data_IF_069126011512
#
_entry.id   IF_069126011512
#
_cell.length_a   1.000
_cell.length_b   1.000
_cell.length_c   1.000
_cell.angle_alpha   90.00
_cell.angle_beta   90.00
_cell.angle_gamma   90.00
#
_symmetry.space_group_name_H-M   'P 1'
#
loop_
_entity.id
_entity.type
_entity.pdbx_description
1 polymer ?
#
# COMPACT_ATOMS: atom_id res chain seq x y z
N UNK A 1 -28.06 -1.73 12.25
CA UNK A 1 -28.12 -1.38 13.55
C UNK A 1 -27.59 -1.98 14.57
N UNK A 2 -26.75 -1.22 14.83
CA UNK A 2 -25.42 -2.29 15.68
C UNK A 2 -25.68 -2.51 16.93
N UNK A 3 -26.99 -2.86 17.61
CA UNK A 3 -27.07 -2.40 19.22
C UNK A 3 -26.38 -3.80 19.72
N UNK A 4 -25.68 -5.03 19.24
CA UNK A 4 -24.73 -6.05 19.98
C UNK A 4 -23.39 -5.69 19.97
N UNK A 5 -23.08 -4.62 19.66
CA UNK A 5 -21.93 -4.32 19.45
C UNK A 5 -21.52 -3.20 20.15
N UNK A 6 -20.83 -3.13 21.38
CA UNK A 6 -19.67 -2.07 22.70
C UNK A 6 -18.63 -1.51 21.41
N UNK A 7 -18.04 -0.54 21.62
CA UNK A 7 -16.86 0.08 20.79
C UNK A 7 -16.22 0.47 22.41
N UNK A 8 -14.99 -0.20 22.61
CA UNK A 8 -14.27 0.60 23.70
C UNK A 8 -13.19 0.73 23.46
N UNK A 9 -12.50 2.03 22.82
CA UNK A 9 -11.34 2.43 22.86
C UNK A 9 -10.82 3.53 23.82
N UNK A 10 -9.40 2.56 24.22
CA UNK A 10 -9.13 3.30 25.14
C UNK A 10 -7.95 4.90 24.81
N UNK A 11 -8.51 6.05 26.02
CA UNK A 11 -8.21 7.27 25.81
C UNK A 11 -6.57 7.74 25.51
N UNK A 12 -6.12 8.31 24.77
CA UNK A 12 -5.00 8.82 24.73
C UNK A 12 -4.33 7.66 23.81
N UNK A 13 -4.92 6.68 23.00
CA UNK A 13 -4.41 5.53 22.21
C UNK A 13 -4.30 5.96 20.48
N UNK A 14 -3.41 4.98 19.87
CA UNK A 14 -3.86 5.52 18.61
C UNK A 14 -5.26 5.76 17.57
N UNK A 15 -6.10 4.72 18.29
CA UNK A 15 -7.28 5.38 17.54
C UNK A 15 -8.34 6.35 18.31
N UNK A 16 -7.56 6.94 19.48
CA UNK A 16 -8.65 7.98 20.27
C UNK A 16 -7.50 8.79 20.69
N UNK A 17 -6.68 9.47 19.84
CA UNK A 17 -5.52 10.77 19.65
C UNK A 17 -6.32 12.13 20.66
N UNK A 18 -5.66 12.52 21.54
CA UNK A 18 -5.71 13.93 22.00
C UNK A 18 -4.97 14.65 21.26
N UNK A 19 -5.70 16.01 21.41
CA UNK A 19 -4.92 16.69 20.51
C UNK A 19 -3.58 17.42 21.58
N UNK A 20 -2.49 17.92 20.88
CA UNK A 20 -2.34 18.27 19.38
C UNK A 20 -1.53 17.11 18.55
N UNK A 21 -2.53 16.11 18.86
CA UNK A 21 -1.98 14.68 17.96
C UNK A 21 -2.39 14.83 16.66
N UNK A 22 -1.86 14.79 15.32
CA UNK A 22 -1.71 14.86 14.35
C UNK A 22 -2.50 13.53 13.75
N UNK A 23 -3.86 13.63 12.89
CA UNK A 23 -4.49 12.85 12.76
C UNK A 23 -4.59 12.54 10.80
N UNK A 24 -3.60 12.97 10.33
CA UNK A 24 -3.47 12.38 9.03
C UNK A 24 -3.30 11.49 8.95
N UNK A 25 -3.71 10.89 7.29
CA UNK A 25 -3.77 9.38 6.95
C UNK A 25 -4.50 8.73 7.55
N UNK A 26 -5.25 8.79 8.72
CA UNK A 26 -6.26 8.22 9.59
C UNK A 26 -7.21 7.29 8.75
N UNK A 27 -7.83 7.89 7.82
CA UNK A 27 -8.99 7.03 7.21
C UNK A 27 -8.11 6.32 5.80
N UNK A 28 -7.20 6.71 5.44
CA UNK A 28 -6.24 5.98 4.51
C UNK A 28 -5.37 4.90 5.02
N UNK A 29 -4.65 4.96 5.92
CA UNK A 29 -3.67 3.74 6.55
C UNK A 29 -4.29 3.14 7.45
N UNK A 30 -4.91 4.02 8.83
CA UNK A 30 -5.00 3.29 10.06
C UNK A 30 -6.38 2.38 9.50
N UNK A 31 -7.60 2.69 8.80
CA UNK A 31 -8.39 2.19 8.18
C UNK A 31 -8.37 0.68 8.01
N UNK A 32 -7.02 0.85 7.06
CA UNK A 32 -6.98 -0.80 6.37
C UNK A 32 -6.10 -1.66 7.85
N UNK A 33 -5.60 -1.17 8.37
CA UNK A 33 -4.98 -1.73 9.63
C UNK A 33 -6.03 -2.06 10.38
N UNK A 34 -7.07 -1.47 10.97
CA UNK A 34 -8.44 -1.74 11.69
C UNK A 34 -9.25 -3.45 10.94
N UNK A 35 -9.32 -3.11 9.73
CA UNK A 35 -9.93 -4.38 8.83
C UNK A 35 -9.11 -5.23 8.91
N UNK A 36 -8.19 -5.30 8.54
CA UNK A 36 -7.17 -6.12 8.39
C UNK A 36 -7.17 -6.89 10.03
N UNK A 37 -6.81 -6.17 11.21
CA UNK A 37 -7.42 -6.91 12.75
C UNK A 37 -8.32 -7.35 12.93
N UNK A 38 -9.28 -7.03 12.07
CA UNK A 38 -10.77 -7.51 12.63
C UNK A 38 -11.04 -8.66 11.89
N UNK A 39 -10.43 -8.70 10.98
CA UNK A 39 -10.29 -10.20 9.62
C UNK A 39 -9.71 -11.50 10.25
N UNK A 40 -8.13 -10.80 10.60
CA UNK A 40 -7.51 -11.92 11.24
C UNK A 40 -8.18 -12.38 12.87
N UNK A 41 -8.32 -11.90 13.87
CA UNK A 41 -9.12 -11.45 14.85
C UNK A 41 -10.27 -12.63 15.09
N UNK A 42 -11.37 -12.31 13.71
CA UNK A 42 -12.38 -13.56 13.24
C UNK A 42 -11.89 -14.80 12.78
N UNK A 43 -10.87 -14.92 12.07
CA UNK A 43 -10.27 -16.21 11.38
C UNK A 43 -10.70 -16.16 10.10
N UNK A 44 -11.39 -15.02 9.35
CA UNK A 44 -11.78 -14.88 8.29
C UNK A 44 -11.03 -14.72 6.83
N UNK A 45 -10.12 -14.21 7.05
CA UNK A 45 -9.32 -13.77 6.19
C UNK A 45 -7.71 -13.55 6.66
N UNK A 46 -6.87 -13.56 6.14
CA UNK A 46 -5.26 -12.99 6.13
C UNK A 46 -5.10 -11.96 5.90
N UNK A 47 -4.27 -11.36 6.29
CA UNK A 47 -3.89 -9.66 6.01
C UNK A 47 -3.59 -9.41 4.61
N UNK A 48 -4.33 -8.56 4.02
CA UNK A 48 -4.29 -7.68 3.22
C UNK A 48 -3.11 -6.90 3.21
N UNK A 49 -2.36 -6.54 1.51
CA UNK A 49 -1.32 -5.38 1.73
C UNK A 49 -1.26 -4.18 2.91
N UNK A 50 -2.78 -4.13 3.69
CA UNK A 50 -2.74 -3.28 5.18
C UNK A 50 -2.24 -1.14 4.75
N UNK A 51 -2.22 -0.93 3.64
CA UNK A 51 -1.73 0.04 3.08
C UNK A 51 -2.68 0.62 1.85
N UNK A 52 -2.70 2.05 1.73
CA UNK A 52 -3.34 2.38 0.46
C UNK A 52 -1.93 2.70 -0.73
N UNK A 53 -0.76 2.86 -0.32
CA UNK A 53 0.39 3.28 -0.82
C UNK A 53 0.31 4.33 -1.60
N UNK A 54 0.26 5.37 -0.55
CA UNK A 54 -0.57 6.94 -1.10
C UNK A 54 0.95 7.42 -1.71
N UNK A 55 0.48 7.92 -2.88
CA UNK A 55 2.21 8.85 -3.48
C UNK A 55 1.20 9.28 -4.14
N UNK A 56 1.82 10.98 -3.52
CA UNK A 56 1.88 11.89 -4.23
C UNK A 56 2.99 12.81 -5.33
N UNK A 57 3.48 13.64 -6.04
CA UNK A 57 4.29 14.52 -6.66
C UNK A 57 3.48 15.85 -6.73
N UNK A 58 4.62 16.74 -7.21
CA UNK A 58 3.81 17.66 -7.37
C UNK A 58 4.76 19.66 -6.95
N UNK A 59 4.26 20.45 -7.57
CA UNK A 59 5.15 21.47 -7.30
C UNK A 59 3.70 22.70 -7.07
N UNK A 60 3.88 23.83 -7.07
CA UNK A 60 3.00 24.92 -6.91
C UNK A 60 2.44 25.23 -7.87
N UNK A 61 2.66 24.54 -9.39
CA UNK A 61 1.49 24.38 -10.24
C UNK A 61 0.82 23.29 -10.51
N UNK A 62 1.13 22.39 -10.20
CA UNK A 62 0.83 20.78 -10.43
C UNK A 62 0.72 19.90 -8.90
N UNK A 63 -0.23 19.17 -8.90
CA UNK A 63 -0.47 18.09 -7.60
C UNK A 63 -1.10 17.34 -8.35
N UNK A 64 -0.62 16.03 -7.88
CA UNK A 64 -1.33 15.00 -8.29
C UNK A 64 -1.26 13.87 -7.22
N UNK A 65 -2.19 12.94 -6.86
CA UNK A 65 -2.28 11.84 -5.88
C UNK A 65 -3.17 10.67 -6.47
N UNK A 66 -2.39 9.21 -6.17
CA UNK A 66 -3.12 8.08 -6.09
C UNK A 66 -2.70 7.26 -5.20
N UNK A 67 -3.60 6.40 -4.81
CA UNK A 67 -3.41 5.23 -4.75
C UNK A 67 -3.16 3.65 -5.26
N UNK A 68 -2.05 3.10 -4.77
CA UNK A 68 -1.61 2.17 -5.66
C UNK A 68 -1.70 0.58 -4.92
N UNK A 69 -2.57 0.00 -5.72
CA UNK A 69 -3.39 -1.17 -5.36
C UNK A 69 -2.41 -2.76 -4.84
N UNK A 70 -2.33 -3.58 -3.83
CA UNK A 70 -1.27 -4.62 -3.57
C UNK A 70 -2.09 -6.28 -3.64
N UNK A 71 -1.69 -6.78 -3.12
CA UNK A 71 -2.27 -7.74 -2.89
C UNK A 71 -3.73 -8.08 -1.79
N UNK A 72 -4.68 -8.88 -1.76
CA UNK A 72 -5.55 -9.42 -1.26
C UNK A 72 -5.18 -10.84 -0.46
N UNK A 73 -5.38 -10.83 1.25
CA UNK A 73 -5.09 -11.76 2.29
C UNK A 73 -6.15 -12.85 1.43
N UNK A 74 -5.81 -14.24 1.33
CA UNK A 74 -6.42 -15.53 1.49
C UNK A 74 -7.31 -15.88 2.12
N UNK A 75 -8.70 -16.16 2.56
CA UNK A 75 -9.31 -16.92 2.81
C UNK A 75 -9.35 -18.10 3.29
N UNK A 76 -10.36 -19.09 4.39
CA UNK A 76 -10.33 -20.25 4.13
C UNK A 76 -11.25 -21.37 2.75
N UNK A 77 -11.53 -20.60 2.20
CA UNK A 77 -12.05 -21.13 0.73
C UNK A 77 -11.73 -20.74 -0.56
N UNK A 78 -10.84 -19.38 -0.51
CA UNK A 78 -10.34 -19.27 -1.63
C UNK A 78 -8.58 -18.12 -1.84
N UNK A 79 -7.96 -18.35 -2.56
CA UNK A 79 -6.65 -17.43 -3.01
C UNK A 79 -7.16 -15.98 -2.70
N UNK A 80 -6.29 -15.11 -2.59
CA UNK A 80 -6.25 -13.76 -2.47
C UNK A 80 -6.06 -13.01 -4.08
N UNK A 81 -6.87 -12.18 -3.94
CA UNK A 81 -7.07 -11.69 -5.27
C UNK A 81 -5.49 -10.75 -5.59
N UNK A 82 -5.10 -10.64 -6.67
CA UNK A 82 -3.65 -9.55 -7.10
C UNK A 82 -3.95 -8.50 -7.71
N UNK A 83 -2.54 -7.30 -7.22
CA UNK A 83 -3.24 -6.38 -7.64
C UNK A 83 -4.69 -5.01 -7.48
N UNK A 84 -5.20 -5.74 -6.13
CA UNK A 84 -6.95 -5.05 -5.99
C UNK A 84 -6.64 -3.96 -5.04
N UNK A 85 -7.56 -3.74 -5.22
CA UNK A 85 -8.23 -2.80 -3.44
C UNK A 85 -8.88 -3.37 -2.91
N UNK A 86 -8.30 -3.18 -1.51
CA UNK A 86 -9.02 -3.97 -0.28
C UNK A 86 -9.84 -3.21 0.31
N UNK A 87 -10.66 -3.45 1.70
CA UNK A 87 -10.84 -2.69 2.24
C UNK A 87 -12.01 -1.64 2.29
N UNK A 88 -11.04 -0.71 2.64
CA UNK A 88 -11.39 0.82 2.71
C UNK A 88 -11.36 1.68 1.53
N UNK A 89 -10.88 1.08 0.68
CA UNK A 89 -10.40 1.11 -0.48
C UNK A 89 -11.05 1.59 -1.76
N UNK A 90 -11.84 1.75 -2.62
CA UNK A 90 -12.32 0.97 -4.02
C UNK A 90 -11.77 2.42 -5.16
N UNK A 91 -10.55 2.90 -5.12
CA UNK A 91 -10.13 3.67 -6.16
C UNK A 91 -9.13 3.15 -6.91
N UNK A 92 -9.29 3.31 -8.74
CA UNK A 92 -8.79 3.54 -9.80
C UNK A 92 -7.63 4.24 -10.05
N UNK A 93 -6.82 3.73 -10.29
CA UNK A 93 -5.22 4.12 -10.97
C UNK A 93 -6.00 5.13 -12.53
N UNK A 94 -5.15 6.16 -12.61
CA UNK A 94 -4.97 7.17 -13.69
C UNK A 94 -4.59 6.65 -14.82
N UNK A 95 -5.59 6.20 -16.17
CA UNK A 95 -4.82 6.07 -17.17
C UNK A 95 -3.69 6.43 -17.52
N UNK A 96 -2.85 5.79 -17.83
CA UNK A 96 -1.14 6.14 -18.13
C UNK A 96 -1.00 7.06 -19.47
N UNK A 97 -2.21 7.16 -20.68
CA UNK A 97 -1.87 8.44 -21.53
C UNK A 97 -2.54 9.40 -20.73
N UNK A 98 -3.60 9.47 -20.02
CA UNK A 98 -4.07 10.80 -19.11
C UNK A 98 -3.16 11.04 -18.47
N UNK A 99 -2.19 10.30 -17.30
CA UNK A 99 -1.07 10.92 -16.45
C UNK A 99 0.24 11.24 -17.33
N UNK A 100 0.23 10.96 -18.35
CA UNK A 100 1.72 12.05 -19.12
C UNK A 100 1.06 12.83 -19.99
N UNK A 101 -0.01 13.32 -20.22
CA UNK A 101 -0.53 14.02 -21.02
C UNK A 101 -0.34 15.27 -20.07
N UNK A 102 -0.67 15.18 -19.06
CA UNK A 102 -1.35 16.34 -17.59
C UNK A 102 -0.16 16.33 -17.42
N UNK A 103 0.51 15.26 -16.53
CA UNK A 103 1.52 15.53 -15.77
C UNK A 103 3.17 15.48 -16.65
N UNK A 104 4.48 16.08 -16.18
CA UNK A 104 5.64 15.90 -16.41
C UNK A 104 6.30 14.26 -15.98
N UNK A 105 5.77 13.35 -16.13
CA UNK A 105 5.82 12.24 -16.10
C UNK A 105 5.64 11.23 -17.30
N UNK A 106 6.29 9.86 -17.43
CA UNK A 106 6.68 8.87 -17.65
C UNK A 106 6.13 7.49 -16.83
N UNK A 107 4.71 7.13 -17.34
CA UNK A 107 4.69 5.70 -16.26
C UNK A 107 5.62 4.64 -17.11
N UNK A 108 6.87 4.09 -16.32
CA UNK A 108 7.97 3.37 -16.97
C UNK A 108 7.73 1.78 -16.80
N UNK A 109 6.65 1.36 -15.91
CA UNK A 109 6.66 0.04 -15.75
C UNK A 109 5.41 0.22 -14.68
N UNK A 110 4.44 -0.31 -14.94
CA UNK A 110 3.25 -1.32 -14.10
C UNK A 110 2.91 -2.70 -14.54
N UNK A 111 3.34 -3.71 -13.23
CA UNK A 111 3.05 -5.03 -13.24
C UNK A 111 2.91 -5.17 -12.05
N UNK A 112 2.32 -6.87 -11.86
CA UNK A 112 2.41 -8.04 -10.81
C UNK A 112 3.59 -8.37 -10.18
N UNK A 113 3.82 -7.97 -9.23
CA UNK A 113 4.65 -8.48 -8.54
C UNK A 113 5.05 -9.71 -7.94
N UNK A 114 5.14 -11.11 -9.09
CA UNK A 114 5.47 -12.12 -9.08
C UNK A 114 5.71 -12.90 -7.69
N UNK A 115 5.28 -13.49 -6.77
CA UNK A 115 5.61 -14.45 -5.58
C UNK A 115 5.68 -12.76 -4.52
N UNK A 116 5.32 -12.42 -4.81
CA UNK A 116 5.03 -11.36 -3.14
C UNK A 116 3.50 -12.01 -2.31
N UNK A 117 2.59 -12.45 -2.86
CA UNK A 117 1.84 -13.16 -1.96
C UNK A 117 2.40 -14.00 -1.34
N UNK A 118 1.60 -14.56 0.17
CA UNK A 118 2.18 -15.35 1.16
C UNK A 118 1.49 -16.84 0.66
N UNK A 119 2.50 -18.34 0.91
CA UNK A 119 2.00 -18.91 1.17
C UNK A 119 1.19 -19.88 1.70
N UNK A 120 0.27 -21.00 0.97
CA UNK A 120 -0.64 -21.73 1.96
C UNK A 120 -1.93 -22.60 1.31
N UNK A 121 -2.40 -23.37 1.81
CA UNK A 121 -3.72 -23.95 1.13
C UNK A 121 -4.34 -23.34 -0.12
N UNK A 122 -4.57 -21.67 0.29
CA UNK A 122 -4.92 -21.03 -0.38
C UNK A 122 -4.01 -20.01 -0.62
N UNK A 123 -3.24 -19.55 -1.52
CA UNK A 123 -2.55 -18.56 -1.42
C UNK A 123 -2.54 -16.62 -1.14
N UNK A 124 -2.26 -15.98 -0.94
CA UNK A 124 -2.20 -14.59 -1.08
C UNK A 124 -1.92 -14.16 -2.32
N UNK A 125 -2.98 -12.80 -2.44
CA UNK A 125 -2.76 -12.30 -3.65
C UNK A 125 -1.64 -11.77 -4.04
N UNK A 126 -0.66 -11.37 -4.91
CA UNK A 126 0.50 -10.52 -5.35
C UNK A 126 0.47 -8.86 -5.15
N UNK A 127 1.13 -8.36 -4.76
CA UNK A 127 1.21 -6.87 -4.95
C UNK A 127 1.96 -6.31 -6.23
N UNK A 128 1.90 -4.81 -6.50
CA UNK A 128 1.93 -4.52 -8.38
C UNK A 128 3.85 -3.88 -7.59
N UNK A 129 4.39 -3.37 -9.23
CA UNK A 129 5.40 -2.48 -8.87
C UNK A 129 5.24 -1.77 -9.86
N UNK A 130 5.40 -0.67 -9.37
CA UNK A 130 4.98 0.87 -10.24
C UNK A 130 5.86 2.03 -10.17
N UNK A 131 6.50 2.39 -11.44
CA UNK A 131 7.62 2.91 -11.75
C UNK A 131 7.91 4.24 -12.55
N UNK A 132 7.35 5.34 -12.35
CA UNK A 132 6.71 6.51 -12.96
C UNK A 132 9.35 7.33 -12.36
N UNK A 133 8.74 7.70 -14.20
CA UNK A 133 10.16 8.60 -14.22
C UNK A 133 9.73 10.42 -14.58
N UNK A 134 10.51 11.26 -13.97
CA UNK A 134 10.24 12.47 -13.70
C UNK A 134 10.56 13.38 -14.53
N UNK A 135 9.88 13.65 -15.74
CA UNK A 135 10.44 15.08 -17.10
C UNK A 135 11.11 16.34 -16.48
N UNK A 136 10.71 16.44 -15.09
CA UNK A 136 10.66 17.96 -14.54
C UNK A 136 11.46 17.71 -12.56
N UNK A 137 11.92 19.17 -12.39
CA UNK A 137 12.06 18.75 -11.10
C UNK A 137 10.69 19.25 -10.46
N UNK A 138 10.84 18.23 -9.31
CA UNK A 138 9.42 18.22 -8.39
C UNK A 138 9.57 17.80 -6.85
N UNK A 139 8.89 18.01 -6.35
CA UNK A 139 8.36 17.30 -5.15
C UNK A 139 7.59 15.81 -5.24
N UNK A 140 8.32 14.45 -4.52
CA UNK A 140 7.39 13.38 -4.05
C UNK A 140 7.70 13.03 -2.80
N UNK A 141 6.37 12.39 -2.65
CA UNK A 141 5.74 11.73 -0.95
C UNK A 141 5.30 10.49 -0.77
N UNK A 142 5.28 9.80 -0.37
CA UNK A 142 4.84 8.63 -0.12
C UNK A 142 4.32 7.87 1.44
N UNK A 143 3.07 8.06 1.56
CA UNK A 143 2.80 7.54 2.68
C UNK A 143 2.40 6.01 2.28
N UNK A 144 2.81 4.81 3.29
CA UNK A 144 2.74 3.54 2.79
C UNK A 144 3.02 2.60 3.86
N UNK A 145 1.80 1.74 4.57
CA UNK A 145 2.43 0.84 5.70
C UNK A 145 2.84 -0.71 5.13
N UNK A 146 3.17 -1.45 5.86
CA UNK A 146 3.98 -2.71 5.63
C UNK A 146 5.01 -3.35 4.95
N UNK A 147 6.13 -2.04 5.51
CA UNK A 147 7.48 -2.29 5.20
C UNK A 147 8.35 -2.32 5.80
N UNK A 148 8.05 -2.48 7.57
CA UNK A 148 8.76 -2.84 8.55
C UNK A 148 8.11 -3.99 8.72
N UNK A 149 6.90 -4.59 9.02
CA UNK A 149 6.51 -5.84 9.19
C UNK A 149 5.37 -6.27 7.96
N UNK A 150 5.71 -7.59 7.48
CA UNK A 150 4.95 -8.40 6.54
C UNK A 150 3.42 -8.56 6.84
N UNK A 151 2.17 -8.56 5.43
CA UNK A 151 1.17 -8.80 5.90
C UNK A 151 0.71 -10.07 6.62
N UNK A 152 0.05 -10.71 7.59
CA UNK A 152 0.40 -11.60 8.32
C UNK A 152 -0.50 -12.79 7.50
N UNK A 153 0.40 -13.98 7.42
CA UNK A 153 -0.76 -15.86 6.92
C UNK A 153 -1.43 -15.97 8.42
N UNK A 154 -2.35 -16.64 7.97
CA UNK A 154 -3.55 -17.22 8.97
C UNK A 154 -3.83 -18.74 9.01
N UNK A 155 -3.83 -19.11 9.83
CA UNK A 155 -3.96 -20.63 10.17
C UNK A 155 -3.04 -21.54 9.72
N UNK A 156 -1.65 -20.90 9.67
CA UNK A 156 -0.26 -21.95 9.47
C UNK A 156 -0.25 -21.03 7.66
N UNK A 157 -0.77 -20.41 7.30
CA UNK A 157 0.05 -19.90 5.93
C UNK A 157 0.64 -19.10 6.17
N UNK A 158 1.69 -18.68 5.33
CA UNK A 158 2.72 -17.35 5.46
C UNK A 158 2.75 -16.54 5.32
N UNK A 159 3.28 -15.36 5.74
CA UNK A 159 3.54 -14.03 5.54
C UNK A 159 4.01 -13.58 3.58
N UNK A 160 3.53 -12.54 3.31
CA UNK A 160 3.44 -11.72 2.71
C UNK A 160 4.77 -11.51 2.10
N UNK A 161 5.21 -11.09 0.95
CA UNK A 161 6.25 -9.88 0.83
C UNK A 161 5.62 -8.54 1.43
N UNK A 162 6.94 -7.77 2.33
CA UNK A 162 6.80 -6.93 2.75
C UNK A 162 6.67 -5.92 1.24
N UNK A 163 6.16 -4.36 1.55
CA UNK A 163 6.07 -3.50 0.06
C UNK A 163 7.78 -2.57 0.45
N UNK A 164 7.67 -1.84 -0.67
CA UNK A 164 9.39 -1.32 -0.68
C UNK A 164 9.17 -0.12 -1.55
N UNK A 165 9.95 1.27 -1.13
CA UNK A 165 9.95 2.47 -1.66
C UNK A 165 10.67 2.97 -2.07
N UNK A 166 11.44 3.20 -3.29
CA UNK A 166 13.21 3.73 -3.81
C UNK A 166 13.12 4.77 -4.95
N UNK A 167 14.17 5.35 -5.04
CA UNK A 167 14.04 6.43 -5.89
C UNK A 167 15.53 5.95 -6.88
N UNK A 168 15.69 5.46 -8.05
CA UNK A 168 16.67 5.51 -9.30
C UNK A 168 16.61 6.52 -9.70
N UNK A 169 17.79 7.33 -9.22
CA UNK A 169 18.57 8.84 -9.97
C UNK A 169 18.93 8.19 -11.20
N UNK A 170 18.94 9.61 -12.19
CA UNK A 170 19.44 9.58 -13.38
C UNK A 170 20.83 8.84 -13.36
N UNK A 171 21.38 9.32 -12.29
CA UNK A 171 22.96 8.54 -12.54
C UNK A 171 23.08 7.27 -12.21
N UNK A 172 22.14 6.58 -12.25
CA UNK A 172 21.80 5.02 -11.51
C UNK A 172 22.33 4.81 -9.83
N UNK A 173 21.96 5.77 -9.42
CA UNK A 173 22.18 5.81 -7.54
C UNK A 173 21.18 5.00 -7.35
N UNK A 174 20.90 4.23 -6.17
CA UNK A 174 19.68 4.01 -5.46
C UNK A 174 19.64 4.46 -4.04
N UNK A 175 18.01 5.31 -3.99
CA UNK A 175 18.39 5.99 -2.58
C UNK A 175 16.75 5.11 -2.30
N UNK A 176 16.98 4.35 -0.94
CA UNK A 176 15.75 3.87 -0.76
C UNK A 176 14.78 4.39 0.55
N UNK A 177 13.73 4.88 0.38
CA UNK A 177 12.85 5.21 1.04
C UNK A 177 12.27 4.68 2.65
N UNK A 178 11.78 5.47 3.65
CA UNK A 178 10.86 4.90 4.39
C UNK A 178 9.42 3.99 3.93
N UNK A 179 8.89 4.10 4.72
CA UNK A 179 7.28 3.74 4.45
C UNK A 179 6.54 5.10 4.42
N UNK A 180 6.86 6.02 5.32
CA UNK A 180 6.07 8.04 5.08
C UNK A 180 7.75 8.58 4.75
N UNK A 181 8.00 8.93 3.75
CA UNK A 181 8.61 9.88 3.04
C UNK A 181 8.26 10.94 1.99
N UNK A 182 9.27 11.88 2.16
CA UNK A 182 9.42 13.07 1.47
C UNK A 182 10.62 13.60 0.92
N UNK A 183 10.88 13.91 -0.68
CA UNK A 183 11.99 14.04 -1.21
C UNK A 183 11.74 15.05 -2.49
N UNK A 184 12.73 15.21 -2.91
CA UNK A 184 13.11 16.23 -4.19
C UNK A 184 12.93 15.32 -4.88
N UNK A 185 12.70 15.50 -6.19
CA UNK A 185 13.05 14.58 -7.66
C UNK A 185 13.37 15.30 -8.58
N UNK A 186 14.22 14.48 -9.46
CA UNK A 186 15.09 15.44 -10.90
C UNK A 186 13.99 14.97 -11.55
N UNK A 187 14.37 15.82 -12.99
CA UNK A 187 14.49 15.00 -14.57
C UNK A 187 15.08 13.94 -14.23
N UNK A 188 14.87 12.81 -15.07
CA UNK A 188 15.08 11.42 -15.40
C UNK A 188 15.25 10.62 -14.22
N UNK A 189 14.96 11.00 -12.61
CA UNK A 189 14.70 10.32 -11.63
C UNK A 189 13.72 8.99 -11.99
N UNK A 190 13.60 8.36 -11.40
CA UNK A 190 12.53 7.43 -11.18
C UNK A 190 11.78 6.55 -10.05
N UNK A 191 10.69 7.40 -9.37
CA UNK A 191 10.16 6.86 -8.07
C UNK A 191 9.53 5.42 -8.59
N UNK A 192 9.86 4.26 -7.58
CA UNK A 192 9.74 2.95 -7.66
C UNK A 192 8.54 2.52 -6.09
N UNK A 193 7.70 2.14 -6.78
CA UNK A 193 6.90 1.38 -5.73
C UNK A 193 6.43 -0.12 -5.83
N UNK A 194 7.10 -1.13 -5.09
CA UNK A 194 6.51 -2.32 -4.80
C UNK A 194 5.63 -2.18 -3.66
N UNK A 195 4.21 -2.64 -4.05
CA UNK A 195 3.22 -2.97 -3.09
C UNK A 195 3.35 -4.49 -2.22
N UNK A 196 3.34 -4.46 -1.75
CA UNK A 196 2.91 -5.56 -0.39
C UNK A 196 1.77 -6.86 -1.02
N UNK A 197 2.40 -8.08 -0.60
CA UNK A 197 1.38 -8.85 -1.51
C UNK A 197 0.22 -9.38 -0.01
N UNK A 198 -0.72 -10.17 0.20
CA UNK A 198 -1.61 -10.24 0.92
C UNK A 198 -1.08 -11.64 1.37
N UNK A 199 -1.05 -11.77 2.75
CA UNK A 199 -1.00 -13.47 3.96
C UNK A 199 -1.81 -14.83 2.73
N UNK A 200 -0.75 -15.39 3.33
CA UNK A 200 -1.73 -17.02 2.61
C UNK A 200 -2.52 -17.55 3.78
N UNK A 201 -3.40 -18.63 3.38
CA UNK A 201 -4.20 -18.94 4.62
C UNK A 201 -4.05 -20.61 4.52
N UNK A 202 -4.28 -21.31 5.90
CA UNK A 202 -3.93 -22.65 5.81
C UNK A 202 -2.42 -23.07 5.62
N UNK A 203 -2.52 -24.48 6.19
CA UNK A 203 -1.19 -25.26 5.62
C UNK A 203 -1.01 -25.73 4.52
N UNK A 204 0.26 -25.40 3.79
CA UNK A 204 0.41 -26.18 1.78
C UNK A 204 0.26 -26.98 2.03
#
# INVERSE_FOLDING_TARGET
MLKPVEIIVPEKSFLNPTPPCAVVAGNVETSQAIVNCLFLAFGAMAAAQGTMNNFTFGDDEIQYYETVAGGMGATARNNGASAIQTHMTNSRLTDPEVLEWRYPVILKEFKIRENSGGRGKFNGGNGVERRIEFLKDLHAAIISGSRKIAPMGLAGGSDASRGENWIQRENGDIEILDGAAETAVKKGDIFIIKTPGGGGYGQP
#
